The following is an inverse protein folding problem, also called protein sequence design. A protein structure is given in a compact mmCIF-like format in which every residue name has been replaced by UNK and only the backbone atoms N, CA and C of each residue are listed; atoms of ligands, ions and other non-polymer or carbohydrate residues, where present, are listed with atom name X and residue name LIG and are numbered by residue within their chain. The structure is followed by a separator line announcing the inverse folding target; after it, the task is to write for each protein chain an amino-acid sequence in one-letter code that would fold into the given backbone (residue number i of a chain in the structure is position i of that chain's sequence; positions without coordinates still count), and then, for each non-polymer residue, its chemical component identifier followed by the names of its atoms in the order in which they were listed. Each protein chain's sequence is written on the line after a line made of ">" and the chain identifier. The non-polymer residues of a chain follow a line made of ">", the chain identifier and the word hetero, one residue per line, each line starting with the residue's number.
data_IF_730963103797
#
_entry.id   IF_730963103797
#
_cell.length_a   1.000
_cell.length_b   1.000
_cell.length_c   1.000
_cell.angle_alpha   90.00
_cell.angle_beta   90.00
_cell.angle_gamma   90.00
#
_symmetry.space_group_name_H-M   'P 1'
#
loop_
_entity.id
_entity.type
_entity.pdbx_description
1 polymer ?
#
# COMPACT_ATOMS: atom_id res chain seq x y z
N UNK A 1 10.73 -2.53 9.21
CA UNK A 1 10.42 -3.70 9.16
C UNK A 1 10.91 -4.82 8.01
N UNK A 2 11.17 -5.95 8.58
CA UNK A 2 11.92 -6.87 7.57
C UNK A 2 10.94 -7.58 6.62
N UNK A 3 10.52 -7.26 5.46
CA UNK A 3 9.48 -8.19 4.60
C UNK A 3 9.95 -9.49 4.21
N UNK A 4 10.74 -9.19 3.76
CA UNK A 4 11.79 -10.54 3.14
C UNK A 4 10.97 -11.91 2.78
N UNK A 5 9.75 -11.45 2.36
CA UNK A 5 8.95 -12.43 1.49
C UNK A 5 9.45 -13.40 0.43
N UNK A 6 9.29 -14.74 0.95
CA UNK A 6 9.33 -15.32 -0.45
C UNK A 6 8.22 -15.52 -1.52
N UNK A 7 8.06 -15.84 -2.70
CA UNK A 7 7.35 -16.22 -3.80
C UNK A 7 6.12 -16.79 -3.52
N UNK A 8 5.83 -17.18 -3.15
CA UNK A 8 4.92 -18.37 -2.22
C UNK A 8 3.90 -17.36 -1.58
N UNK A 9 4.83 -17.14 0.03
CA UNK A 9 4.49 -15.74 0.93
C UNK A 9 3.56 -15.02 -0.02
N UNK A 10 4.54 -14.42 -0.56
CA UNK A 10 3.93 -12.84 -1.63
C UNK A 10 2.50 -13.32 -2.45
N UNK A 11 2.65 -14.52 -3.20
CA UNK A 11 0.79 -14.89 -3.52
C UNK A 11 -0.05 -15.56 -2.64
N UNK A 12 -0.26 -15.74 -1.64
CA UNK A 12 -0.68 -16.17 -0.71
C UNK A 12 -1.33 -15.01 0.11
N UNK A 13 -0.54 -13.70 0.74
CA UNK A 13 -0.75 -12.42 1.25
C UNK A 13 -1.43 -12.13 -0.05
N UNK A 14 -0.86 -11.99 -1.07
CA UNK A 14 -2.00 -11.04 -2.50
C UNK A 14 -3.03 -11.99 -2.69
N UNK A 15 -3.15 -12.86 -2.89
CA UNK A 15 -4.38 -13.84 -2.93
C UNK A 15 -5.49 -13.52 -1.97
N UNK A 16 -5.32 -13.13 -0.22
CA UNK A 16 -5.83 -12.93 0.85
C UNK A 16 -6.36 -11.14 0.70
N UNK A 17 -5.58 -10.60 0.52
CA UNK A 17 -5.62 -9.15 0.17
C UNK A 17 -6.94 -8.67 -0.90
N UNK A 18 -6.43 -9.66 -2.14
CA UNK A 18 -7.42 -9.50 -3.60
C UNK A 18 -9.31 -10.21 -2.83
N UNK A 19 -9.28 -11.61 -2.18
CA UNK A 19 -10.16 -11.22 -1.46
C UNK A 19 -11.08 -10.94 -0.63
N UNK A 20 -10.21 -10.27 0.27
CA UNK A 20 -10.99 -9.09 1.19
C UNK A 20 -11.56 -7.96 0.75
N UNK A 21 -10.60 -7.74 0.03
CA UNK A 21 -11.20 -6.67 -1.07
C UNK A 21 -12.39 -6.68 -2.11
N UNK A 22 -12.26 -7.25 -3.18
CA UNK A 22 -13.16 -8.01 -4.33
C UNK A 22 -14.67 -8.94 -3.84
N UNK A 23 -14.14 -9.61 -3.21
CA UNK A 23 -15.00 -10.12 -2.52
C UNK A 23 -15.25 -10.84 -0.68
N UNK A 24 -15.34 -9.78 -0.44
CA UNK A 24 -15.20 -10.16 1.08
C UNK A 24 -16.75 -11.40 1.78
N UNK A 25 -17.18 -11.61 1.29
CA UNK A 25 -18.02 -13.01 1.43
C UNK A 25 -17.54 -14.89 1.36
N UNK A 26 -16.17 -14.52 0.98
CA UNK A 26 -15.62 -15.50 0.83
C UNK A 26 -13.90 -15.20 1.59
N UNK A 27 -14.07 -14.12 2.04
CA UNK A 27 -12.99 -14.07 3.66
C UNK A 27 -14.04 -13.75 4.93
N UNK A 28 -13.37 -14.83 5.99
CA UNK A 28 -11.78 -14.96 5.75
C UNK A 28 -11.51 -16.44 4.97
N UNK A 29 -10.66 -17.01 4.39
CA UNK A 29 -10.16 -18.09 3.10
C UNK A 29 -9.48 -19.55 4.22
N UNK A 30 -10.17 -20.23 3.61
CA UNK A 30 -9.88 -21.71 3.63
C UNK A 30 -8.35 -22.12 3.24
N UNK A 31 -7.56 -23.10 3.32
CA UNK A 31 -6.36 -23.50 3.02
C UNK A 31 -6.82 -24.06 1.47
N UNK A 32 -7.68 -24.64 1.40
CA UNK A 32 -8.69 -25.20 -0.05
C UNK A 32 -9.03 -23.79 -0.69
N UNK A 33 -9.57 -23.07 -0.54
CA UNK A 33 -9.88 -21.24 -1.20
C UNK A 33 -8.57 -20.72 -1.43
N UNK A 34 -7.65 -20.83 -0.67
CA UNK A 34 -6.34 -19.98 -0.73
C UNK A 34 -5.51 -21.08 -1.99
N UNK A 35 -5.84 -22.10 -2.31
CA UNK A 35 -4.94 -23.31 -3.01
C UNK A 35 -6.00 -22.70 -4.39
N UNK A 36 -7.08 -22.16 -4.55
CA UNK A 36 -7.84 -22.61 -5.96
C UNK A 36 -7.28 -20.62 -6.11
N UNK A 37 -7.68 -19.61 -5.44
CA UNK A 37 -6.97 -18.36 -5.39
C UNK A 37 -5.37 -18.25 -6.10
N UNK A 38 -4.75 -18.86 -5.45
CA UNK A 38 -3.37 -18.64 -5.76
C UNK A 38 -2.80 -19.46 -7.32
N UNK A 39 -3.64 -20.24 -7.09
CA UNK A 39 -3.38 -21.09 -8.99
C UNK A 39 -4.19 -20.68 -9.67
N UNK A 40 -5.31 -19.37 -9.83
CA UNK A 40 -5.83 -18.94 -10.66
C UNK A 40 -5.11 -18.57 -11.98
N UNK A 41 -5.65 -18.83 -13.65
CA UNK A 41 -5.22 -18.49 -14.68
C UNK A 41 -4.96 -16.76 -14.95
N UNK A 42 -6.24 -16.23 -14.19
CA UNK A 42 -6.02 -15.09 -14.71
C UNK A 42 -5.99 -14.30 -13.42
N UNK A 43 -5.38 -12.53 -13.75
CA UNK A 43 -4.91 -12.10 -12.79
C UNK A 43 -3.51 -12.31 -11.43
N UNK A 44 -2.77 -13.48 -12.18
CA UNK A 44 -1.69 -13.87 -11.46
C UNK A 44 -0.40 -14.43 -12.75
N UNK A 45 0.41 -13.34 -12.39
CA UNK A 45 1.69 -13.13 -12.94
C UNK A 45 2.91 -13.53 -12.08
N UNK A 46 3.81 -14.58 -12.06
CA UNK A 46 3.08 -15.83 -13.36
C UNK A 46 2.32 -16.59 -12.46
N UNK A 47 2.00 -17.64 -13.57
CA UNK A 47 0.55 -18.45 -12.84
C UNK A 47 1.38 -19.66 -12.14
N UNK A 48 0.87 -19.65 -11.01
CA UNK A 48 1.67 -20.88 -10.25
C UNK A 48 0.62 -21.82 -9.85
N UNK A 49 1.25 -23.41 -9.70
CA UNK A 49 0.36 -24.26 -9.55
C UNK A 49 1.27 -24.92 -7.80
N UNK A 50 0.63 -24.34 -6.44
CA UNK A 50 0.82 -24.46 -5.57
C UNK A 50 -0.06 -25.68 -5.00
N UNK A 51 0.67 -25.98 -4.43
CA UNK A 51 0.14 -27.36 -3.18
C UNK A 51 -0.55 -27.15 -2.09
N UNK A 52 -1.38 -27.59 -1.54
CA UNK A 52 -2.33 -27.26 -0.30
C UNK A 52 -1.18 -27.13 0.99
N UNK A 53 -0.02 -28.14 0.70
CA UNK A 53 1.17 -27.89 2.33
C UNK A 53 2.19 -26.74 1.53
N UNK A 54 2.61 -26.37 0.37
CA UNK A 54 3.13 -25.15 0.21
C UNK A 54 2.26 -23.86 0.48
N UNK A 55 1.05 -24.08 0.59
CA UNK A 55 0.44 -22.83 1.10
C UNK A 55 -0.13 -22.87 2.57
N UNK A 56 0.46 -23.98 3.14
CA UNK A 56 0.21 -24.12 4.81
C UNK A 56 1.22 -23.50 5.01
N UNK A 57 2.65 -24.06 4.20
CA UNK A 57 4.12 -23.37 5.11
C UNK A 57 4.39 -21.98 4.96
N UNK A 58 3.60 -21.47 3.50
CA UNK A 58 3.75 -19.25 3.46
C UNK A 58 2.72 -18.89 3.93
N UNK A 59 1.67 -19.82 4.86
CA UNK A 59 0.31 -19.29 6.04
C UNK A 59 1.63 -19.21 7.45
N UNK A 60 2.09 -20.56 7.53
CA UNK A 60 3.13 -20.42 8.62
C UNK A 60 4.24 -19.03 8.72
N UNK A 61 4.76 -19.10 7.87
CA UNK A 61 5.79 -17.64 7.55
C UNK A 61 5.09 -16.80 7.74
N UNK A 62 3.81 -16.53 7.39
CA UNK A 62 3.19 -15.07 7.31
C UNK A 62 2.40 -14.92 8.80
N UNK A 63 2.32 -16.04 9.45
CA UNK A 63 1.81 -15.82 10.70
C UNK A 63 2.77 -15.59 11.93
N UNK A 64 4.09 -16.02 11.43
CA UNK A 64 5.04 -15.87 12.24
C UNK A 64 5.91 -14.23 12.11
N UNK A 65 5.35 -13.42 11.03
CA UNK A 65 5.91 -12.10 10.91
C UNK A 65 4.37 -10.82 11.47
N UNK A 66 3.01 -12.10 11.73
CA UNK A 66 2.31 -11.03 12.23
C UNK A 66 1.51 -10.87 10.95
N UNK A 67 1.57 -10.83 9.65
CA UNK A 67 0.67 -10.07 8.63
C UNK A 67 -0.20 -10.93 8.12
N UNK A 68 -0.45 -12.43 8.51
CA UNK A 68 -2.10 -12.85 8.81
C UNK A 68 -2.21 -13.68 10.05
N UNK A 69 -3.59 -13.87 10.07
CA UNK A 69 -4.31 -14.30 11.71
C UNK A 69 -5.12 -15.43 11.15
N UNK A 70 -5.31 -16.57 12.12
CA UNK A 70 -6.64 -17.07 12.29
C UNK A 70 -7.81 -16.55 12.40
N UNK A 71 -8.70 -16.76 11.75
CA UNK A 71 -10.02 -16.68 12.38
C UNK A 71 -11.31 -17.41 12.18
N UNK A 72 -10.95 -18.59 12.97
CA UNK A 72 -11.97 -19.76 13.27
C UNK A 72 -12.89 -19.28 14.52
N UNK A 73 -14.52 -18.55 13.74
CA UNK A 73 -15.28 -18.65 14.46
C UNK A 73 -15.61 -19.97 15.57
N UNK A 74 -15.97 -19.79 17.29
CA UNK A 74 -15.95 -20.94 17.84
C UNK A 74 -16.83 -21.84 17.04
N UNK A 75 -16.88 -23.11 16.86
CA UNK A 75 -17.53 -24.59 16.09
C UNK A 75 -17.45 -23.91 14.81
N UNK A 76 -16.59 -23.75 14.32
CA UNK A 76 -16.37 -23.87 12.51
C UNK A 76 -15.18 -24.90 12.38
N UNK A 77 -15.83 -25.81 11.47
CA UNK A 77 -15.49 -26.82 11.43
C UNK A 77 -14.26 -26.91 10.25
N UNK A 78 -13.34 -25.80 9.75
CA UNK A 78 -12.48 -25.90 9.32
C UNK A 78 -11.77 -24.18 9.66
N UNK A 79 -10.52 -24.18 9.74
CA UNK A 79 -9.73 -22.71 10.19
C UNK A 79 -9.84 -21.93 8.92
N UNK A 80 -9.79 -20.97 9.46
CA UNK A 80 -9.86 -19.91 8.41
C UNK A 80 -8.59 -18.95 8.14
N UNK A 81 -8.12 -18.17 7.42
CA UNK A 81 -6.83 -17.25 7.47
C UNK A 81 -6.93 -15.84 6.95
N UNK A 82 -7.05 -14.64 7.69
CA UNK A 82 -7.45 -13.69 7.20
C UNK A 82 -5.49 -12.69 7.26
N UNK A 83 -5.81 -11.60 6.46
CA UNK A 83 -4.23 -10.55 6.29
C UNK A 83 -4.43 -9.80 7.59
N UNK A 84 -3.31 -9.30 8.18
CA UNK A 84 -3.32 -7.92 9.07
C UNK A 84 -3.38 -6.72 8.80
N UNK A 85 -3.09 -6.32 7.28
CA UNK A 85 -2.82 -5.65 6.69
C UNK A 85 -3.91 -4.28 6.90
N UNK A 86 -5.11 -4.52 6.46
CA UNK A 86 -6.06 -3.70 7.64
C UNK A 86 -6.37 -3.40 9.07
N UNK A 87 -5.53 -3.54 9.67
CA UNK A 87 -5.58 -2.88 11.09
C UNK A 87 -6.25 -1.60 11.63
N UNK A 88 -7.32 -2.12 11.68
CA UNK A 88 -8.57 -1.17 11.92
C UNK A 88 -8.69 -0.32 13.11
N UNK A 89 -7.71 -0.66 13.68
CA UNK A 89 -6.72 0.24 15.27
C UNK A 89 -5.82 0.66 14.90
N UNK A 90 -5.08 0.50 13.43
CA UNK A 90 -3.86 1.36 13.00
C UNK A 90 -2.74 0.84 13.87
N UNK A 91 -2.46 0.01 14.63
CA UNK A 91 -1.38 0.07 15.61
C UNK A 91 -0.17 -0.59 14.88
N UNK A 92 -0.72 -1.38 13.79
CA UNK A 92 0.71 -2.05 13.15
C UNK A 92 0.79 -1.16 11.58
N UNK A 93 -0.16 -0.90 11.13
CA UNK A 93 -0.17 -0.90 9.30
C UNK A 93 -1.51 0.14 9.38
N UNK A 94 -0.95 1.78 8.42
CA UNK A 94 -1.49 2.49 8.62
C UNK A 94 -2.41 2.49 6.80
N UNK A 95 -2.41 0.91 5.90
CA UNK A 95 -2.73 1.17 4.40
C UNK A 95 -3.79 1.41 4.67
N UNK A 96 -4.26 2.22 3.59
CA UNK A 96 -5.65 2.56 3.19
C UNK A 96 -6.53 1.45 2.27
N UNK A 97 -7.83 1.09 1.94
CA UNK A 97 -7.95 0.12 1.04
C UNK A 97 -7.18 0.69 -0.58
N UNK A 98 -6.99 2.08 -0.95
CA UNK A 98 -5.98 2.34 -1.89
C UNK A 98 -5.09 2.03 -2.02
N UNK A 99 -3.66 1.98 -0.67
CA UNK A 99 -2.85 1.54 -0.94
C UNK A 99 -2.71 -0.44 -1.17
N UNK A 100 -3.50 -0.83 -0.13
CA UNK A 100 -3.76 -2.20 -0.45
C UNK A 100 -4.35 -2.68 -1.90
N UNK A 101 -5.01 -1.72 -2.60
CA UNK A 101 -5.59 -2.87 -3.52
C UNK A 101 -4.08 -2.01 -4.80
N UNK A 102 -3.17 -1.25 -4.78
CA UNK A 102 -2.11 -0.89 -5.05
C UNK A 102 -1.00 -2.10 -4.88
N UNK A 103 -0.72 -2.40 -3.61
CA UNK A 103 -0.10 -3.90 -3.20
C UNK A 103 -0.30 -5.16 -3.53
N UNK A 104 -1.74 -5.47 -3.34
CA UNK A 104 -2.26 -6.35 -4.19
C UNK A 104 -1.62 -6.39 -5.71
N UNK A 105 -2.02 -5.73 -6.55
CA UNK A 105 -1.84 -5.81 -7.64
C UNK A 105 -0.64 -6.10 -7.94
N UNK A 106 0.48 -5.60 -7.43
CA UNK A 106 2.09 -5.48 -7.50
C UNK A 106 2.15 -6.91 -6.83
N UNK A 107 2.19 -7.50 -5.61
CA UNK A 107 1.69 -8.87 -5.47
C UNK A 107 1.88 -10.16 -6.09
N UNK A 108 0.30 -9.47 -6.98
CA UNK A 108 -0.18 -10.72 -7.75
C UNK A 108 0.31 -10.74 -9.16
N UNK A 109 0.76 -9.93 -10.14
CA UNK A 109 1.71 -9.49 -11.20
C UNK A 109 2.88 -8.67 -11.42
N UNK A 110 3.19 -8.51 -10.27
CA UNK A 110 4.95 -7.93 -10.63
C UNK A 110 4.59 -6.39 -11.10
N UNK A 111 5.68 -6.08 -11.41
CA UNK A 111 5.70 -4.53 -12.19
C UNK A 111 4.63 -3.96 -12.67
N UNK A 112 4.12 -2.98 -12.92
CA UNK A 112 3.22 -2.28 -13.52
C UNK A 112 2.80 -0.76 -13.41
N UNK A 113 2.59 -0.27 -14.62
CA UNK A 113 2.65 1.30 -14.48
C UNK A 113 1.01 2.11 -14.13
N UNK A 114 1.16 2.95 -14.03
CA UNK A 114 0.17 3.84 -12.99
C UNK A 114 -1.10 3.50 -14.03
N UNK A 115 -1.33 2.99 -15.13
CA UNK A 115 -2.31 3.16 -16.00
C UNK A 115 -2.75 1.42 -16.30
N UNK A 116 -1.80 0.76 -15.97
CA UNK A 116 -2.23 -0.66 -15.48
C UNK A 116 -3.12 -0.46 -14.14
N UNK A 117 -2.02 -0.26 -13.15
CA UNK A 117 -2.74 0.01 -11.68
C UNK A 117 -4.05 0.05 -11.75
N UNK A 118 -4.47 1.61 -12.45
CA UNK A 118 -5.99 2.00 -12.32
C UNK A 118 -7.21 1.19 -13.28
N UNK A 119 -6.48 0.32 -14.36
CA UNK A 119 -7.34 -0.08 -15.06
C UNK A 119 -7.35 -1.65 -14.40
N UNK A 120 -6.54 -2.25 -13.75
CA UNK A 120 -7.09 -3.82 -13.13
C UNK A 120 -7.47 -3.51 -11.48
N UNK A 121 -7.56 -2.17 -10.59
CA UNK A 121 -7.95 -2.44 -9.59
C UNK A 121 -9.68 -2.15 -9.17
N UNK A 122 -10.41 -2.01 -10.07
CA UNK A 122 -11.58 -1.51 -10.08
C UNK A 122 -12.23 -2.33 -9.02
N UNK A 123 -12.37 -3.73 -9.33
CA UNK A 123 -13.33 -4.46 -8.12
C UNK A 123 -12.70 -4.25 -6.79
N UNK A 124 -11.32 -4.10 -6.39
CA UNK A 124 -10.91 -3.45 -5.23
C UNK A 124 -10.97 -2.46 -5.05
N UNK A 125 -10.61 -1.63 -5.44
CA UNK A 125 -10.68 -0.24 -5.14
C UNK A 125 -11.20 0.77 -6.44
N UNK A 126 -11.83 1.72 -6.86
CA UNK A 126 -12.13 2.60 -8.18
C UNK A 126 -11.42 4.23 -7.85
N UNK A 127 -9.98 4.14 -8.87
CA UNK A 127 -9.11 5.18 -8.17
C UNK A 127 -9.75 6.01 -9.62
N UNK A 128 -10.62 7.52 -9.01
CA UNK A 128 -11.28 8.54 -9.47
C UNK A 128 -9.98 8.87 -10.55
N UNK A 129 -9.12 9.04 -10.35
CA UNK A 129 -8.36 9.75 -11.60
C UNK A 129 -6.41 8.60 -11.91
N UNK A 130 -5.94 9.31 -12.57
CA UNK A 130 -4.64 8.94 -12.30
C UNK A 130 -3.58 9.23 -11.72
N UNK A 131 -4.10 10.39 -11.26
CA UNK A 131 -3.40 11.30 -10.20
C UNK A 131 -3.29 10.67 -8.91
N UNK A 132 -4.62 10.15 -8.39
CA UNK A 132 -4.99 9.28 -7.25
C UNK A 132 -4.28 8.20 -6.87
N UNK A 133 -3.98 7.13 -8.35
CA UNK A 133 -2.97 6.62 -8.60
C UNK A 133 -1.42 6.69 -7.87
N UNK A 134 -1.24 8.13 -8.33
CA UNK A 134 0.14 8.65 -8.02
C UNK A 134 -0.01 8.96 -7.28
N UNK A 135 -0.58 9.99 -6.66
CA UNK A 135 -0.13 9.83 -4.77
C UNK A 135 -0.23 9.07 -3.79
N UNK A 136 -1.27 7.52 -4.20
CA UNK A 136 -1.22 6.45 -3.62
C UNK A 136 0.45 5.52 -3.63
N UNK A 137 0.90 5.91 -4.35
CA UNK A 137 2.05 5.20 -4.76
C UNK A 137 3.30 5.97 -4.65
N UNK A 138 3.14 7.23 -4.36
CA UNK A 138 4.06 8.56 -3.71
C UNK A 138 4.39 8.33 -2.37
N UNK A 139 2.93 7.83 -1.89
CA UNK A 139 2.56 7.65 -0.10
C UNK A 139 3.18 5.94 0.06
N UNK A 140 2.91 5.32 -0.74
CA UNK A 140 3.65 4.14 -0.40
C UNK A 140 5.39 4.12 -0.55
N UNK A 141 6.15 5.12 -1.32
CA UNK A 141 8.03 5.01 -1.32
C UNK A 141 7.81 6.35 -0.85
N UNK A 142 7.20 7.09 0.04
CA UNK A 142 7.97 7.66 0.68
C UNK A 142 7.77 7.87 2.07
N UNK A 143 6.84 6.83 2.69
CA UNK A 143 6.96 6.98 4.35
C UNK A 143 8.19 5.92 5.07
N UNK A 144 8.06 6.28 5.88
CA UNK A 144 9.06 6.08 7.15
C UNK A 144 9.47 3.99 6.75
N UNK A 145 8.91 4.06 6.24
CA UNK A 145 8.98 2.53 5.44
C UNK A 145 8.62 2.31 4.16
N UNK A 146 9.52 2.48 3.21
CA UNK A 146 8.70 2.27 1.71
C UNK A 146 8.91 0.87 1.15
N UNK A 147 6.98 1.09 1.00
CA UNK A 147 6.66 -0.65 0.40
C UNK A 147 6.61 -0.71 -1.12
N UNK A 148 7.31 0.09 -1.79
CA UNK A 148 7.07 0.36 -2.99
C UNK A 148 7.74 0.86 -3.84
N UNK A 149 8.37 0.86 -4.58
CA UNK A 149 9.74 1.60 -5.23
C UNK A 149 9.67 1.69 -7.03
N UNK A 150 9.83 2.88 -7.75
CA UNK A 150 10.00 3.41 -9.26
C UNK A 150 11.01 2.77 -9.60
N UNK A 151 10.62 2.22 -10.38
CA UNK A 151 11.98 0.92 -11.48
C UNK A 151 12.00 2.04 -12.35
N UNK A 152 13.44 2.08 -13.28
CA UNK A 152 13.80 2.72 -14.09
C UNK A 152 12.91 2.86 -15.37
N UNK A 153 12.83 3.56 -16.29
CA UNK A 153 12.59 3.52 -17.33
C UNK A 153 13.43 2.58 -18.53
N UNK A 154 12.61 1.29 -19.33
CA UNK A 154 13.27 0.88 -20.20
C UNK A 154 13.68 1.63 -21.73
N UNK A 155 14.30 1.26 -22.20
CA UNK A 155 15.07 1.99 -23.45
C UNK A 155 13.81 1.66 -24.36
N UNK A 156 12.88 2.57 -24.71
CA UNK A 156 11.77 2.80 -26.10
C UNK A 156 10.37 2.65 -25.14
N UNK A 157 10.40 2.48 -23.86
CA UNK A 157 9.00 2.57 -23.04
C UNK A 157 8.72 4.11 -22.91
N UNK A 158 7.61 4.84 -22.61
CA UNK A 158 7.25 6.45 -22.65
C UNK A 158 7.06 6.15 -20.79
N UNK A 159 6.69 4.99 -20.34
CA UNK A 159 5.86 4.91 -18.85
C UNK A 159 7.05 4.19 -17.69
N UNK A 160 7.25 4.75 -16.68
CA UNK A 160 7.66 3.87 -15.32
C UNK A 160 6.95 3.14 -14.86
N UNK A 161 7.42 1.95 -14.63
CA UNK A 161 6.46 0.97 -14.00
C UNK A 161 7.07 0.68 -12.19
N UNK A 162 6.23 0.57 -11.57
CA UNK A 162 6.57 0.86 -10.01
C UNK A 162 6.30 -1.08 -9.79
N UNK A 163 7.52 -1.32 -8.56
CA UNK A 163 7.47 -2.70 -8.06
C UNK A 163 7.27 -2.92 -6.54
N UNK A 164 6.82 -3.53 -6.07
CA UNK A 164 6.88 -3.63 -4.32
C UNK A 164 7.86 -4.34 -3.59
N UNK A 165 8.18 -3.63 -2.21
CA UNK A 165 9.61 -3.89 -1.62
C UNK A 165 9.21 -5.19 -0.83
N UNK A 166 8.60 -5.87 -0.47
CA UNK A 166 7.72 -6.86 0.47
C UNK A 166 8.83 -8.19 0.23
N UNK A 167 9.40 -8.43 -0.97
CA UNK A 167 9.88 -9.59 -1.07
C UNK A 167 11.26 -9.90 -1.25
N UNK A 168 11.90 -11.15 -1.19
CA UNK A 168 13.60 -11.62 -0.77
C UNK A 168 13.99 -10.90 -2.54
N UNK A 169 15.01 -10.26 -2.91
CA UNK A 169 15.22 -9.53 -3.66
C UNK A 169 14.78 -8.95 -4.27
N UNK A 170 13.73 -8.07 -3.55
CA UNK A 170 13.30 -6.41 -4.33
C UNK A 170 13.95 -5.67 -4.34
N UNK A 171 13.69 -5.07 -5.76
CA UNK A 171 14.29 -3.76 -6.04
C UNK A 171 15.12 -2.73 -4.99
N UNK A 172 16.29 -2.57 -4.94
CA UNK A 172 16.65 -1.72 -3.99
C UNK A 172 15.39 -0.18 -3.93
N UNK A 173 15.11 0.50 -3.19
CA UNK A 173 13.94 1.42 -2.97
C UNK A 173 15.04 2.60 -3.67
N UNK A 174 15.12 2.99 -4.59
CA UNK A 174 15.78 4.29 -5.54
C UNK A 174 15.01 5.22 -4.75
N UNK A 175 15.91 6.25 -4.32
CA UNK A 175 15.46 7.61 -4.36
C UNK A 175 14.84 8.17 -5.21
N UNK A 176 13.50 8.69 -5.50
CA UNK A 176 13.09 9.82 -6.11
C UNK A 176 13.81 10.36 -7.10
N UNK A 177 14.18 10.41 -8.63
CA UNK A 177 14.60 11.63 -9.22
C UNK A 177 13.96 12.55 -8.64
N UNK A 178 15.19 13.79 -8.21
CA UNK A 178 14.67 14.84 -7.77
C UNK A 178 14.16 15.94 -8.82
N UNK A 179 14.68 15.49 -9.61
CA UNK A 179 14.32 15.89 -10.97
C UNK A 179 13.24 15.70 -11.88
N UNK A 180 12.77 14.67 -11.86
CA UNK A 180 11.38 14.55 -12.16
C UNK A 180 9.61 14.29 -11.32
N UNK A 181 10.40 14.83 -10.17
CA UNK A 181 9.11 14.93 -8.87
C UNK A 181 9.17 16.57 -8.49
N UNK A 182 9.65 17.33 -9.92
CA UNK A 182 8.69 18.47 -10.57
C UNK A 182 7.20 18.51 -10.31
N UNK A 183 6.80 19.39 -9.38
CA UNK A 183 5.55 19.38 -9.11
C UNK A 183 4.72 19.87 -9.97
N UNK A 184 3.56 18.83 -10.76
CA UNK A 184 2.43 18.92 -11.74
C UNK A 184 1.56 20.55 -10.73
N UNK A 185 2.05 21.66 -10.42
CA UNK A 185 1.64 23.04 -9.93
C UNK A 185 2.90 23.88 -10.64
N UNK A 186 3.21 24.20 -11.63
CA UNK A 186 4.06 25.38 -11.68
C UNK A 186 3.31 26.55 -10.90
N UNK A 187 3.97 26.91 -9.44
CA UNK A 187 3.64 28.06 -8.95
C UNK A 187 3.73 29.11 -9.63
N UNK A 188 3.24 29.92 -10.07
CA UNK A 188 3.02 31.01 -11.06
C UNK A 188 4.51 31.63 -10.26
N UNK A 189 5.50 31.73 -11.17
CA UNK A 189 6.34 32.60 -11.31
C UNK A 189 6.30 34.10 -11.67
N UNK A 190 5.52 34.69 -10.36
CA UNK A 190 4.41 35.42 -10.31
C UNK A 190 5.00 36.43 -9.01
N UNK A 191 5.60 37.62 -8.98
CA UNK A 191 6.06 37.52 -7.85
C UNK A 191 5.06 38.27 -6.67
N UNK A 192 3.84 38.53 -7.28
CA UNK A 192 2.46 38.95 -6.59
C UNK A 192 2.19 37.83 -5.72
N UNK A 193 1.40 36.62 -6.48
CA UNK A 193 1.99 35.17 -5.74
C UNK A 193 2.94 34.83 -4.69
N UNK A 194 3.79 34.64 -4.94
CA UNK A 194 4.98 34.88 -3.77
C UNK A 194 5.04 35.53 -2.28
N UNK A 195 4.73 36.79 -2.71
CA UNK A 195 4.02 38.24 -2.02
C UNK A 195 3.17 37.48 -1.18
N UNK A 196 1.82 37.50 -1.59
CA UNK A 196 1.08 36.92 -0.47
C UNK A 196 0.95 35.89 -0.04
N UNK A 197 1.80 34.77 -0.84
CA UNK A 197 2.15 33.63 -0.10
C UNK A 197 2.40 34.07 1.47
N UNK A 198 3.23 34.34 1.27
CA UNK A 198 4.82 35.01 2.42
C UNK A 198 3.91 36.05 3.31
N UNK A 199 3.31 36.76 3.21
CA UNK A 199 2.21 37.21 3.91
C UNK A 199 1.55 36.74 4.65
N UNK A 200 0.62 35.36 4.05
CA UNK A 200 -0.16 34.71 4.54
C UNK A 200 0.49 33.41 5.64
N UNK A 201 1.79 33.01 5.04
CA UNK A 201 2.53 32.31 6.24
C UNK A 201 2.92 33.69 7.42
N UNK A 202 3.17 34.95 6.74
CA UNK A 202 4.02 35.59 8.63
C UNK A 202 2.33 35.49 9.51
N UNK A 203 1.31 35.77 8.99
CA UNK A 203 -0.05 35.92 9.74
C UNK A 203 -0.75 34.69 10.31
N UNK A 204 0.17 33.44 9.63
CA UNK A 204 -0.60 31.96 9.89
C UNK A 204 0.40 31.94 11.07
N UNK A 205 1.81 32.31 11.16
CA UNK A 205 2.91 32.02 12.18
C UNK A 205 2.26 32.85 13.61
N UNK A 206 1.59 34.10 13.31
CA UNK A 206 1.45 34.70 14.35
C UNK A 206 0.30 34.32 15.15
N UNK A 207 -0.55 33.89 14.10
CA UNK A 207 -1.87 33.35 14.73
C UNK A 207 -1.16 31.94 15.44
N UNK A 208 -0.38 30.88 15.23
CA UNK A 208 0.26 29.67 15.68
C UNK A 208 0.89 30.80 17.00
N UNK A 209 2.00 31.46 16.98
CA UNK A 209 2.22 31.82 18.73
C UNK A 209 1.22 32.19 19.47
N UNK A 210 0.07 32.72 19.07
CA UNK A 210 -0.68 33.39 20.03
C UNK A 210 -1.75 32.52 20.54
N UNK A 211 -2.03 31.41 19.71
CA UNK A 211 -2.72 30.49 20.22
C UNK A 211 -1.79 28.89 21.19
N UNK A 212 -0.34 29.15 21.12
CA UNK A 212 0.75 28.45 21.46
C UNK A 212 0.70 28.77 23.04
N UNK A 213 0.18 30.47 23.42
CA UNK A 213 0.04 31.23 24.28
C UNK A 213 -1.22 30.88 24.93
N UNK A 214 -2.36 30.92 24.95
CA UNK A 214 -3.68 30.80 24.76
C UNK A 214 -3.74 29.18 25.24
N UNK A 215 -3.15 28.43 24.80
CA UNK A 215 -3.03 26.68 25.09
C UNK A 215 -1.96 26.88 26.38
N UNK A 216 -0.98 27.71 26.62
CA UNK A 216 -0.29 27.22 28.15
C UNK A 216 -0.49 27.85 29.30
N UNK A 217 -1.26 28.83 28.73
CA UNK A 217 -2.07 29.80 30.01
C UNK A 217 -3.23 29.07 30.32
N UNK A 218 -4.19 28.05 29.58
CA UNK A 218 -4.87 27.66 29.56
C UNK A 218 -4.62 26.53 30.84
N UNK A 219 -3.45 25.66 30.21
CA UNK A 219 -3.01 24.22 30.82
C UNK A 219 -2.22 24.61 32.14
N UNK A 220 -2.09 25.81 32.52
CA UNK A 220 -1.51 26.18 33.83
C UNK A 220 -2.46 26.97 34.85
N UNK A 221 -3.90 26.96 34.45
CA UNK A 221 -5.17 27.33 35.23
C UNK A 221 -6.14 25.53 35.45
N UNK A 222 -5.24 24.76 34.72
CA UNK A 222 -5.85 23.26 35.03
C UNK A 222 -5.13 22.45 36.36
N UNK A 223 -3.47 22.53 35.93
CA UNK A 223 -2.83 22.08 37.61
C UNK A 223 -3.44 23.40 38.61
#
# INVERSE_FOLDING_TARGET
>A
MDWDLDEQEQRVLGALIEKSLATPDYYPMTVSGLTAACNQRSNREPVMDLSEAQIRSALDGLMARYLVRERSPAGSRSVKFAHRLDDELGLRFKFTRADLAVLCLLLLRGPQTVGELRGRSGRMYEFASVAEVESTLNRLMTGDEPQVTRLPVEPGRREARYAHLLGVGAPQSLPPDRDELAPMRSIPDDPDFHAALSARVAELEEIVALLKTEVDELKSRQD
#
